data_IF_969643336584
#
_entry.id   IF_969643336584
#
_cell.length_a   1.000
_cell.length_b   1.000
_cell.length_c   1.000
_cell.angle_alpha   90.00
_cell.angle_beta   90.00
_cell.angle_gamma   90.00
#
_symmetry.space_group_name_H-M   'P 1'
#
loop_
_entity.id
_entity.type
_entity.pdbx_description
1 polymer ?
#
# COMPACT_ATOMS: atom_id res chain seq x y z
N UNK A 1 -17.61 3.55 8.22
CA UNK A 1 -16.92 2.33 8.95
C UNK A 1 -15.33 3.32 9.49
N UNK A 2 -15.28 3.19 11.25
CA UNK A 2 -14.32 3.70 11.50
C UNK A 2 -12.70 2.84 11.14
N UNK A 3 -12.34 3.07 9.85
CA UNK A 3 -11.18 2.35 9.06
C UNK A 3 -10.10 2.77 10.38
N UNK A 4 -9.40 1.24 11.27
CA UNK A 4 -8.02 1.67 12.22
C UNK A 4 -7.00 1.77 11.68
N UNK A 5 -7.02 2.73 10.65
CA UNK A 5 -5.31 2.78 9.79
C UNK A 5 -4.82 4.36 11.20
N UNK A 6 -3.89 4.59 10.30
CA UNK A 6 -2.68 6.00 11.12
C UNK A 6 -3.49 6.58 10.86
N UNK A 7 -4.46 7.57 11.95
CA UNK A 7 -4.83 8.58 12.01
C UNK A 7 -4.21 9.57 10.76
N UNK A 8 -5.21 10.27 9.83
CA UNK A 8 -4.82 11.22 9.00
C UNK A 8 -3.91 12.15 9.33
N UNK A 9 -4.37 12.84 10.47
CA UNK A 9 -3.52 13.80 10.97
C UNK A 9 -1.83 13.43 11.28
N UNK A 10 -1.84 12.18 11.85
CA UNK A 10 -0.55 11.58 11.96
C UNK A 10 0.17 11.60 10.68
N UNK A 11 -0.24 10.93 9.69
CA UNK A 11 0.55 10.86 8.22
C UNK A 11 0.74 11.88 7.99
N UNK A 12 -0.09 13.15 8.29
CA UNK A 12 0.04 14.76 7.65
C UNK A 12 1.41 14.97 8.28
N UNK A 13 1.65 14.99 9.55
CA UNK A 13 2.11 15.03 10.93
C UNK A 13 3.59 14.84 10.36
N UNK A 14 3.82 13.83 9.62
CA UNK A 14 5.03 12.59 9.64
C UNK A 14 5.37 12.90 7.86
N UNK A 15 4.28 13.45 7.65
CA UNK A 15 5.12 14.31 5.91
C UNK A 15 5.69 15.37 6.05
N UNK A 16 4.92 15.96 6.89
CA UNK A 16 6.23 17.25 7.20
C UNK A 16 7.11 17.17 7.81
N UNK A 17 7.52 16.70 9.06
CA UNK A 17 8.47 16.32 9.61
C UNK A 17 9.61 15.29 8.50
N UNK A 18 9.41 14.21 7.74
CA UNK A 18 10.27 13.77 7.23
C UNK A 18 10.84 14.38 6.01
N UNK A 19 9.80 15.45 5.29
CA UNK A 19 10.02 16.32 4.03
C UNK A 19 10.16 15.76 3.02
N UNK A 20 9.50 14.40 2.86
CA UNK A 20 9.68 13.48 2.25
C UNK A 20 8.31 13.59 1.37
N UNK A 21 8.16 13.17 -0.17
CA UNK A 21 7.33 13.62 -0.83
C UNK A 21 6.08 12.28 -0.71
N UNK A 22 5.07 12.31 -0.29
CA UNK A 22 4.17 11.49 0.05
C UNK A 22 3.85 10.30 -1.33
N UNK A 23 4.01 9.31 -1.42
CA UNK A 23 3.27 8.95 -2.48
C UNK A 23 2.54 7.39 -2.03
N UNK A 24 1.77 7.52 -3.02
CA UNK A 24 0.45 6.01 -2.88
C UNK A 24 1.17 4.84 -3.90
N UNK A 25 1.70 3.77 -3.16
CA UNK A 25 2.01 2.75 -3.92
C UNK A 25 1.18 1.43 -4.59
N UNK A 26 1.39 0.90 -5.53
CA UNK A 26 0.59 -0.48 -5.55
C UNK A 26 2.07 -1.38 -5.86
N UNK A 27 2.22 -2.37 -5.25
CA UNK A 27 3.26 -3.59 -5.79
C UNK A 27 2.64 -4.96 -5.27
N UNK A 28 3.14 -5.80 -6.23
CA UNK A 28 2.86 -7.18 -6.55
C UNK A 28 3.11 -8.16 -5.46
N UNK A 29 3.32 -8.74 -4.35
CA UNK A 29 4.00 -9.81 -4.03
C UNK A 29 3.75 -11.12 -4.52
N UNK A 30 4.76 -12.26 -4.37
CA UNK A 30 4.25 -13.42 -4.94
C UNK A 30 5.46 -14.33 -4.31
N UNK A 31 5.56 -15.36 -3.80
CA UNK A 31 5.98 -16.47 -4.15
C UNK A 31 6.07 -18.04 -4.56
N UNK A 32 6.48 -19.21 -3.72
CA UNK A 32 5.95 -20.66 -4.74
C UNK A 32 4.67 -20.66 -4.21
N UNK A 33 3.86 -20.30 -3.55
CA UNK A 33 2.35 -20.88 -2.96
C UNK A 33 1.46 -19.91 -3.76
N UNK A 34 1.78 -18.42 -3.26
CA UNK A 34 0.47 -17.28 -3.79
C UNK A 34 1.28 -16.20 -4.24
N UNK A 35 0.43 -15.72 -4.89
CA UNK A 35 0.29 -13.93 -5.76
C UNK A 35 -0.83 -13.25 -5.19
N UNK A 36 -0.23 -12.02 -4.58
CA UNK A 36 -1.39 -10.62 -4.21
C UNK A 36 -0.75 -9.86 -4.38
N UNK A 37 -1.84 -8.96 -4.29
CA UNK A 37 -1.30 -7.32 -4.30
C UNK A 37 -1.32 -6.46 -3.25
N UNK A 38 -0.15 -5.35 -3.05
CA UNK A 38 -0.79 -4.44 -1.60
C UNK A 38 -0.49 -3.51 -2.08
N UNK A 39 -1.80 -2.60 -1.50
CA UNK A 39 -1.59 -0.76 -1.44
C UNK A 39 -1.46 0.00 -0.49
N UNK A 40 -0.56 0.44 -0.48
CA UNK A 40 -0.82 1.57 0.92
C UNK A 40 0.29 3.16 0.52
N UNK A 41 0.41 3.39 1.83
CA UNK A 41 0.94 4.92 1.35
C UNK A 41 2.29 5.46 2.35
N UNK A 42 3.40 5.73 1.70
CA UNK A 42 4.38 6.46 2.55
C UNK A 42 5.36 7.24 2.06
N UNK A 43 5.95 8.50 2.84
CA UNK A 43 6.37 9.32 2.75
C UNK A 43 8.32 9.05 2.92
N UNK A 44 8.46 7.61 2.74
CA UNK A 44 9.72 7.39 2.14
C UNK A 44 10.04 6.45 1.20
N UNK A 45 11.17 6.43 0.69
CA UNK A 45 11.58 5.28 -0.64
C UNK A 45 10.98 4.11 -0.22
N UNK A 46 9.78 3.60 -0.64
CA UNK A 46 9.21 1.97 -0.92
C UNK A 46 10.57 0.87 -0.62
N UNK A 47 11.98 1.16 -1.54
CA UNK A 47 12.91 0.50 -1.11
C UNK A 47 13.39 0.39 0.14
N UNK A 48 13.42 1.50 1.09
CA UNK A 48 14.07 1.55 2.27
C UNK A 48 13.02 1.16 3.24
N UNK A 49 11.63 0.88 3.27
CA UNK A 49 10.47 0.63 3.69
C UNK A 49 10.45 -1.03 3.32
N UNK A 50 10.77 -1.96 2.31
CA UNK A 50 10.69 -2.94 2.26
C UNK A 50 12.26 -3.97 1.90
N UNK A 51 13.15 -2.71 1.95
CA UNK A 51 14.87 -3.16 2.16
C UNK A 51 15.16 -4.78 3.45
N UNK A 52 14.25 -5.21 3.52
CA UNK A 52 14.86 -6.59 4.98
C UNK A 52 13.62 -7.74 4.33
N UNK A 53 14.21 -8.21 4.51
CA UNK A 53 13.18 -9.50 4.52
C UNK A 53 11.66 -9.55 6.01
N UNK A 54 12.29 -9.28 6.64
CA UNK A 54 11.50 -8.62 8.04
C UNK A 54 10.58 -8.26 7.63
N UNK A 55 10.44 -7.00 6.85
CA UNK A 55 9.55 -6.09 6.30
C UNK A 55 9.06 -6.54 5.52
N UNK A 56 9.75 -7.11 4.27
CA UNK A 56 8.69 -8.14 2.97
C UNK A 56 9.50 -9.16 3.33
N UNK A 57 8.73 -10.38 3.28
CA UNK A 57 9.00 -11.29 3.47
C UNK A 57 8.95 -12.35 1.86
N UNK A 58 8.17 -12.06 1.07
CA UNK A 58 7.88 -12.26 -0.33
C UNK A 58 8.72 -11.38 -1.38
N UNK A 59 9.14 -11.98 -2.76
CA UNK A 59 9.51 -11.36 -3.82
C UNK A 59 8.29 -10.13 -4.06
N UNK A 60 8.38 -9.24 -4.71
CA UNK A 60 7.76 -8.16 -5.05
C UNK A 60 8.66 -7.00 -6.38
N UNK A 61 7.37 -6.79 -6.84
CA UNK A 61 7.91 -5.63 -7.75
C UNK A 61 6.63 -4.47 -7.58
N UNK A 62 7.22 -3.33 -8.15
CA UNK A 62 6.57 -1.91 -7.91
C UNK A 62 5.82 -1.83 -9.23
N UNK A 63 4.11 -1.74 -8.96
CA UNK A 63 3.61 -1.82 -10.53
C UNK A 63 2.89 -0.28 -10.38
N UNK A 64 2.70 0.61 -9.14
CA UNK A 64 2.32 2.00 -9.37
C UNK A 64 3.19 2.90 -8.44
N UNK A 65 3.57 4.05 -9.04
CA UNK A 65 3.68 4.85 -8.16
C UNK A 65 3.20 6.03 -8.09
N UNK A 66 2.12 6.98 -7.11
CA UNK A 66 1.89 7.98 -7.49
C UNK A 66 2.21 8.97 -6.37
N UNK A 67 3.07 10.25 -6.79
CA UNK A 67 3.45 10.95 -5.83
C UNK A 67 2.83 11.83 -5.63
N UNK A 68 1.95 12.48 -4.64
CA UNK A 68 0.58 13.30 -4.69
C UNK A 68 1.06 14.08 -2.95
N UNK A 69 0.46 14.98 -2.76
CA UNK A 69 -0.26 15.50 -1.48
C UNK A 69 -0.27 14.51 -0.59
N UNK A 70 0.10 14.87 0.59
CA UNK A 70 -0.11 13.85 1.81
C UNK A 70 -1.54 13.90 1.87
N UNK A 71 -2.52 14.78 1.75
CA UNK A 71 -3.65 14.66 1.73
C UNK A 71 -4.51 13.70 0.57
N UNK A 72 -3.52 13.87 -0.90
CA UNK A 72 -4.70 13.30 -2.28
C UNK A 72 -3.73 12.05 -2.22
N UNK A 73 -2.65 11.56 -1.58
CA UNK A 73 -2.36 9.65 -1.18
C UNK A 73 -2.99 9.14 -0.40
N UNK A 74 -3.84 9.89 0.84
CA UNK A 74 -4.44 9.83 2.01
C UNK A 74 -5.63 9.53 1.67
N UNK A 75 -6.44 9.75 0.89
CA UNK A 75 -7.76 9.83 -0.41
C UNK A 75 -7.85 8.86 -0.83
N UNK A 76 -6.71 8.73 -1.74
CA UNK A 76 -6.55 7.82 -2.50
C UNK A 76 -6.64 6.36 -1.88
N UNK A 77 -6.00 5.86 -0.94
CA UNK A 77 -5.59 4.86 -0.11
C UNK A 77 -7.15 4.65 0.32
N UNK A 78 -7.62 5.75 0.95
CA UNK A 78 -9.08 5.15 1.97
C UNK A 78 -10.27 4.73 0.29
N UNK A 79 -9.94 5.56 -0.44
CA UNK A 79 -10.65 4.84 -1.63
C UNK A 79 -10.31 3.97 -2.34
N UNK A 80 -9.49 3.40 -2.51
CA UNK A 80 -9.04 1.80 -3.18
C UNK A 80 -9.47 1.18 -1.93
N UNK A 81 -9.04 0.82 -0.51
CA UNK A 81 -9.57 0.20 0.63
C UNK A 81 -10.75 -0.09 0.44
N UNK A 82 -11.51 1.06 0.27
CA UNK A 82 -13.07 0.64 0.24
C UNK A 82 -13.56 0.34 -0.76
N UNK A 83 -12.93 0.40 -2.01
CA UNK A 83 -13.22 0.13 -3.15
C UNK A 83 -13.23 -2.00 -3.69
N UNK A 84 -11.87 -2.05 -2.94
CA UNK A 84 -11.41 -3.30 -3.29
C UNK A 84 -11.83 -4.13 -1.80
N UNK A 85 -12.41 -3.54 -0.74
CA UNK A 85 -12.93 -4.47 0.24
C UNK A 85 -13.63 -6.14 -0.24
N UNK A 86 -14.18 -6.23 -1.55
CA UNK A 86 -14.25 -7.35 -1.99
C UNK A 86 -13.20 -8.25 -2.30
N UNK A 87 -11.82 -8.10 -2.89
CA UNK A 87 -10.85 -8.79 -3.06
C UNK A 87 -9.62 -8.68 -2.25
N UNK A 88 -10.19 -8.37 -0.44
CA UNK A 88 -9.32 -8.37 0.44
C UNK A 88 -8.83 -10.06 0.62
N UNK A 89 -7.63 -10.18 0.69
CA UNK A 89 -6.87 -11.00 1.19
C UNK A 89 -6.03 -10.91 2.07
N UNK A 90 -5.52 -12.21 2.95
CA UNK A 90 -4.61 -12.22 4.28
C UNK A 90 -3.49 -13.60 3.65
N UNK A 91 -2.45 -12.70 3.34
CA UNK A 91 -1.33 -13.77 2.89
C UNK A 91 -1.04 -14.97 3.79
N UNK A 92 -0.53 -15.60 3.67
CA UNK A 92 0.59 -16.87 4.60
C UNK A 92 1.07 -16.76 5.34
N UNK A 93 2.21 -15.75 5.05
CA UNK A 93 3.34 -15.10 5.59
C UNK A 93 2.74 -13.85 6.16
N UNK A 94 2.55 -13.69 7.32
CA UNK A 94 2.38 -12.48 8.35
C UNK A 94 3.53 -11.63 7.75
N UNK A 95 3.09 -10.11 7.83
CA UNK A 95 4.11 -9.20 7.85
C UNK A 95 3.34 -7.74 8.27
N UNK A 96 4.03 -6.51 7.98
CA UNK A 96 3.05 -5.31 8.74
C UNK A 96 2.33 -4.69 7.67
N UNK A 97 1.21 -4.86 8.01
CA UNK A 97 0.18 -4.49 6.85
C UNK A 97 -0.59 -5.87 6.41
N UNK A 98 -0.55 -7.04 6.43
CA UNK A 98 -0.38 -7.91 5.86
C UNK A 98 -1.99 -7.91 5.84
N UNK A 99 -2.60 -8.22 6.70
CA UNK A 99 -3.78 -8.21 7.35
C UNK A 99 -4.95 -7.27 6.59
N UNK A 100 -4.97 -6.32 6.12
CA UNK A 100 -5.40 -5.43 6.04
C UNK A 100 -5.40 -4.48 4.81
N UNK A 101 -4.58 -4.76 4.19
CA UNK A 101 -3.99 -4.16 2.63
C UNK A 101 -3.27 -5.09 1.39
N UNK A 102 -3.67 -6.27 1.93
CA UNK A 102 -3.62 -7.35 0.56
C UNK A 102 -4.55 -7.86 0.03
N UNK A 103 -4.77 -7.83 -1.19
CA UNK A 103 -5.69 -8.22 -2.24
C UNK A 103 -5.32 -9.33 -3.24
N UNK A 104 -6.26 -10.03 -3.72
CA UNK A 104 -6.12 -10.98 -4.58
C UNK A 104 -5.96 -10.52 -6.18
N UNK A 105 -6.93 -9.37 -6.34
CA UNK A 105 -7.17 -9.14 -7.78
C UNK A 105 -7.18 -7.16 -7.15
N UNK A 106 -7.40 -6.46 -8.72
CA UNK A 106 -7.09 -5.30 -8.91
C UNK A 106 -8.65 -4.62 -9.20
N UNK A 107 -8.99 -3.66 -8.84
CA UNK A 107 -10.23 -2.85 -9.44
C UNK A 107 -10.02 -2.54 -10.83
N UNK A 108 -10.83 -2.56 -11.38
CA UNK A 108 -10.81 -2.15 -13.35
C UNK A 108 -10.09 -0.79 -12.82
N UNK A 109 -10.49 0.48 -12.11
CA UNK A 109 -9.72 1.39 -11.66
C UNK A 109 -8.37 1.58 -11.29
N UNK A 110 -7.71 0.57 -10.63
CA UNK A 110 -6.41 0.60 -10.41
C UNK A 110 -5.89 0.04 -11.52
N UNK A 111 -6.01 -1.25 -12.39
CA UNK A 111 -5.57 -1.92 -13.57
C UNK A 111 -5.20 -0.68 -15.03
N UNK A 112 -6.43 0.38 -14.51
CA UNK A 112 -6.13 1.43 -15.97
C UNK A 112 -4.89 2.65 -15.13
N UNK A 113 -4.80 2.05 -13.91
CA UNK A 113 -3.72 3.44 -13.89
C UNK A 113 -2.05 2.97 -14.09
N UNK A 114 -2.20 1.53 -13.98
CA UNK A 114 -1.00 0.51 -14.34
C UNK A 114 -0.68 0.75 -15.85
N UNK A 115 -1.55 1.03 -16.79
CA UNK A 115 -1.45 1.08 -18.31
C UNK A 115 -0.56 2.10 -18.59
#
# INVERSE_FOLDING_TARGET
>A
MKIKGCKRQSFLDQAVQNGGQPIFYLIKCWDKEETFYKLGITVNNILTRYGTVKAMPYEWEILLELPDTAEAVYDLEVKFKTEMQDYHYKPKISFNGSTTECYTELSEALQKLIQ
#
